data_IF_514422131561
#
_entry.id   IF_514422131561
#
_cell.length_a   1.000
_cell.length_b   1.000
_cell.length_c   1.000
_cell.angle_alpha   90.00
_cell.angle_beta   90.00
_cell.angle_gamma   90.00
#
_symmetry.space_group_name_H-M   'P 1'
#
loop_
_entity.id
_entity.type
_entity.pdbx_description
1 polymer ?
#
# COMPACT_ATOMS: atom_id res chain seq x y z
N UNK A 1 -0.32 -14.09 38.48
CA UNK A 1 -1.35 -13.00 37.76
C UNK A 1 -0.20 -12.78 36.73
N UNK A 2 -0.30 -12.38 35.72
CA UNK A 2 0.27 -11.70 34.52
C UNK A 2 -0.68 -11.09 33.41
N UNK A 3 -0.54 -9.96 33.78
CA UNK A 3 -1.28 -8.93 32.88
C UNK A 3 -0.64 -8.81 31.27
N UNK A 4 -1.65 -9.66 30.59
CA UNK A 4 -1.50 -9.53 29.54
C UNK A 4 -2.83 -8.41 28.79
N UNK A 5 -2.22 -7.10 28.88
CA UNK A 5 -3.08 -5.34 28.33
C UNK A 5 -3.02 -5.71 26.89
N UNK A 6 -3.35 -6.59 26.12
CA UNK A 6 -4.15 -6.12 24.64
C UNK A 6 -4.41 -4.94 24.46
N UNK A 7 -4.13 -4.18 23.89
CA UNK A 7 -4.22 -2.78 23.22
C UNK A 7 -4.87 -2.97 22.26
N UNK A 8 -5.95 -3.57 21.75
CA UNK A 8 -6.75 -3.73 21.06
C UNK A 8 -7.01 -2.24 20.87
N UNK A 9 -7.08 -1.57 19.95
CA UNK A 9 -6.97 -0.14 19.70
C UNK A 9 -8.64 -0.49 18.76
N UNK A 10 -9.59 -0.14 19.94
CA UNK A 10 -10.86 -0.10 19.48
C UNK A 10 -11.08 1.00 18.23
N UNK A 11 -11.55 0.10 16.60
CA UNK A 11 -11.28 0.91 15.84
C UNK A 11 -12.37 1.43 15.60
N UNK A 12 -12.15 2.91 15.93
CA UNK A 12 -12.74 4.10 15.45
C UNK A 12 -13.27 4.14 14.23
N UNK A 13 -14.99 4.49 14.51
CA UNK A 13 -15.74 4.00 13.07
C UNK A 13 -15.39 5.79 12.42
N UNK A 14 -14.26 6.73 12.43
CA UNK A 14 -14.31 7.71 11.82
C UNK A 14 -13.52 7.52 10.60
N UNK A 15 -13.68 8.29 9.69
CA UNK A 15 -13.59 8.40 8.08
C UNK A 15 -11.62 8.79 8.49
N UNK A 16 -11.17 7.81 7.63
CA UNK A 16 -9.42 7.81 7.64
C UNK A 16 -9.38 8.68 6.05
N UNK A 17 -8.32 9.65 6.14
CA UNK A 17 -7.78 10.47 5.21
C UNK A 17 -6.51 9.67 4.84
N UNK A 18 -6.71 9.56 3.06
CA UNK A 18 -5.55 8.69 2.92
C UNK A 18 -4.64 9.07 1.60
N UNK A 19 -3.57 9.98 1.52
CA UNK A 19 -2.30 10.65 1.18
C UNK A 19 -2.17 9.31 -0.28
N UNK A 20 -1.72 9.35 -1.26
CA UNK A 20 -0.75 8.55 -2.49
C UNK A 20 -0.04 9.34 -2.41
N UNK A 21 1.47 8.52 -2.19
CA UNK A 21 3.19 9.29 -2.51
C UNK A 21 3.83 8.18 -3.69
N UNK A 22 4.47 9.34 -4.49
CA UNK A 22 5.18 8.36 -5.86
C UNK A 22 3.83 7.71 -6.48
N UNK A 23 4.61 7.39 -7.75
CA UNK A 23 3.93 6.70 -9.12
C UNK A 23 2.90 7.51 -9.68
N UNK A 24 2.04 6.77 -10.22
CA UNK A 24 0.60 7.31 -10.75
C UNK A 24 0.08 7.88 -10.28
N UNK A 25 -0.53 7.95 -8.88
CA UNK A 25 -1.48 8.28 -8.03
C UNK A 25 -0.96 9.52 -7.28
N UNK A 26 0.16 9.60 -7.48
CA UNK A 26 1.38 10.75 -6.61
C UNK A 26 0.15 11.94 -6.58
N UNK A 27 0.17 12.70 -5.18
CA UNK A 27 -0.79 13.58 -4.92
C UNK A 27 -2.68 13.93 -4.72
N UNK A 28 -2.54 12.15 -4.93
CA UNK A 28 -4.17 12.15 -4.87
C UNK A 28 -4.40 11.89 -3.18
N UNK A 29 -5.80 12.18 -3.13
CA UNK A 29 -6.38 12.34 -1.55
C UNK A 29 -7.45 11.26 -1.55
N UNK A 30 -7.78 10.30 -0.69
CA UNK A 30 -8.84 9.30 -0.86
C UNK A 30 -9.62 9.72 0.82
N UNK A 31 -10.67 9.80 0.98
CA UNK A 31 -11.56 9.60 1.99
C UNK A 31 -12.47 8.38 2.23
N UNK A 32 -11.91 7.33 3.21
CA UNK A 32 -12.56 5.96 3.31
C UNK A 32 -13.19 5.58 5.37
N UNK A 33 -14.22 5.16 5.17
CA UNK A 33 -14.67 5.05 6.68
C UNK A 33 -13.59 4.03 7.04
N UNK A 34 -13.51 4.10 8.20
CA UNK A 34 -11.97 3.19 9.08
C UNK A 34 -12.50 2.22 9.12
N UNK A 35 -12.61 0.85 8.07
CA UNK A 35 -12.94 -0.22 8.18
C UNK A 35 -11.83 -0.99 8.54
N UNK A 36 -10.73 -0.78 9.95
CA UNK A 36 -9.78 -1.61 10.58
C UNK A 36 -10.77 -3.49 10.71
N UNK A 37 -10.30 -3.76 10.03
CA UNK A 37 -10.65 -5.06 10.10
C UNK A 37 -9.89 -6.67 8.96
N UNK A 38 -9.81 -5.97 7.99
CA UNK A 38 -9.47 -6.67 6.78
C UNK A 38 -8.25 -5.88 6.03
N UNK A 39 -7.22 -6.62 5.58
CA UNK A 39 -6.09 -6.10 4.83
C UNK A 39 -6.58 -5.50 3.95
N UNK A 40 -5.99 -4.10 3.72
CA UNK A 40 -6.72 -3.03 2.78
C UNK A 40 -6.46 -3.51 1.56
N UNK A 41 -7.38 -2.95 0.26
CA UNK A 41 -6.82 -4.19 -0.62
C UNK A 41 -5.74 -3.23 -1.37
N UNK A 42 -4.68 -4.30 -1.90
CA UNK A 42 -3.58 -3.37 -2.63
C UNK A 42 -4.35 -2.96 -4.20
N UNK A 43 -4.22 -1.19 -4.04
CA UNK A 43 -4.43 -0.45 -5.11
C UNK A 43 -3.60 -0.85 -6.79
N UNK A 44 -4.17 -1.52 -7.42
CA UNK A 44 -3.85 -1.72 -8.98
C UNK A 44 -3.84 -0.78 -9.83
N UNK A 45 -3.51 0.38 -10.27
CA UNK A 45 -3.57 1.01 -11.56
C UNK A 45 -2.99 0.56 -12.78
N UNK A 46 -3.47 0.25 -13.74
CA UNK A 46 -3.30 -0.92 -14.81
C UNK A 46 -3.67 0.56 -16.02
N UNK A 47 -2.55 0.97 -16.35
CA UNK A 47 -2.39 1.75 -17.75
C UNK A 47 -2.82 0.32 -18.63
N UNK A 48 -3.85 0.95 -19.89
CA UNK A 48 -4.74 0.37 -20.74
C UNK A 48 -4.10 0.76 -22.46
N UNK A 49 -2.46 0.81 -22.31
CA UNK A 49 -2.23 1.49 -23.46
C UNK A 49 -1.25 0.58 -24.74
N UNK A 50 -2.40 -0.51 -25.13
CA UNK A 50 -2.02 -1.51 -25.97
C UNK A 50 -0.22 -2.30 -25.66
N UNK A 51 -0.12 -1.96 -24.44
CA UNK A 51 1.50 -2.73 -23.90
C UNK A 51 1.49 -3.15 -22.68
N UNK A 52 2.76 -3.46 -22.45
CA UNK A 52 2.97 -4.45 -21.14
C UNK A 52 2.17 -3.80 -19.83
N UNK A 53 1.02 -4.12 -19.50
CA UNK A 53 0.35 -4.38 -18.45
C UNK A 53 1.73 -3.79 -17.09
N UNK A 54 1.39 -2.28 -16.99
CA UNK A 54 2.44 -1.86 -16.00
C UNK A 54 1.17 -1.71 -14.47
N UNK A 55 2.14 -2.46 -13.07
CA UNK A 55 1.69 -2.55 -12.02
C UNK A 55 2.16 -2.10 -10.90
N UNK A 56 1.57 -0.97 -9.85
CA UNK A 56 2.18 -0.03 -9.46
C UNK A 56 1.62 -0.52 -7.83
N UNK A 57 2.56 -0.64 -7.35
CA UNK A 57 2.18 -1.25 -5.49
C UNK A 57 1.52 -0.46 -4.38
N UNK A 58 1.24 -0.07 -3.64
CA UNK A 58 1.61 0.93 -2.54
C UNK A 58 1.46 0.25 -1.46
N UNK A 59 2.56 0.35 -0.41
CA UNK A 59 2.13 -0.11 1.05
C UNK A 59 1.63 0.51 1.73
N UNK A 60 0.47 1.02 3.03
CA UNK A 60 0.09 1.79 3.81
C UNK A 60 1.14 1.61 5.29
N UNK A 61 1.37 3.17 5.56
CA UNK A 61 1.54 3.35 6.63
C UNK A 61 0.49 4.03 7.57
N UNK A 62 -0.43 3.60 8.49
CA UNK A 62 -1.07 4.09 9.40
C UNK A 62 -0.38 5.01 10.04
N UNK A 63 -1.17 6.48 10.42
CA UNK A 63 -1.35 7.71 10.98
C UNK A 63 -1.94 7.64 12.15
N UNK A 64 -1.87 8.26 13.18
CA UNK A 64 -2.21 9.37 14.18
C UNK A 64 -3.60 9.68 13.47
N UNK A 65 -5.08 9.57 14.68
CA UNK A 65 -6.31 10.52 14.18
C UNK A 65 -6.91 10.19 12.74
N UNK A 66 -6.66 8.60 12.27
CA UNK A 66 -7.67 8.42 10.88
C UNK A 66 -7.40 8.70 9.69
N UNK A 67 -5.45 8.93 9.75
CA UNK A 67 -4.66 9.53 8.88
C UNK A 67 -4.03 8.32 8.18
N UNK A 68 -3.79 8.28 7.13
CA UNK A 68 -2.76 7.41 6.50
C UNK A 68 -2.02 7.45 5.20
N UNK A 69 -0.78 6.92 4.70
CA UNK A 69 -0.09 7.38 3.59
C UNK A 69 0.13 5.84 2.88
N UNK A 70 0.02 5.96 1.71
CA UNK A 70 -0.02 5.33 0.74
C UNK A 70 1.33 5.27 0.66
N UNK A 71 2.60 4.87 0.07
CA UNK A 71 3.76 4.77 -0.32
C UNK A 71 3.89 3.87 -1.55
N UNK A 72 4.09 4.27 -2.55
CA UNK A 72 5.00 3.10 -3.76
C UNK A 72 5.68 2.24 -3.40
N UNK A 73 5.50 0.82 -3.00
CA UNK A 73 6.70 -0.24 -2.36
C UNK A 73 7.41 0.18 -3.86
N UNK A 74 9.26 0.39 -3.45
CA UNK A 74 10.39 -0.29 -4.75
C UNK A 74 9.94 -1.25 -4.81
N UNK A 75 10.13 -1.38 -6.62
CA UNK A 75 9.90 -2.83 -7.32
C UNK A 75 11.38 -3.37 -6.90
N UNK A 76 10.93 -4.88 -6.14
CA UNK A 76 12.55 -5.53 -5.88
C UNK A 76 12.93 -5.51 -7.22
N UNK A 77 14.24 -5.01 -7.33
CA UNK A 77 15.15 -5.64 -8.25
C UNK A 77 15.78 -7.03 -8.38
N UNK A 78 14.66 -8.05 -9.49
CA UNK A 78 15.16 -9.31 -9.44
C UNK A 78 16.80 -8.82 -9.76
N UNK A 79 17.72 -9.24 -9.26
CA UNK A 79 18.83 -9.24 -10.44
C UNK A 79 18.60 -10.22 -11.40
N UNK A 80 18.50 -10.37 -12.63
CA UNK A 80 18.59 -10.86 -13.66
C UNK A 80 19.93 -11.67 -13.64
N UNK A 81 19.60 -12.86 -13.48
CA UNK A 81 21.29 -13.85 -13.87
C UNK A 81 21.90 -13.69 -15.02
N UNK A 82 22.80 -12.99 -15.40
CA UNK A 82 23.31 -12.62 -16.60
C UNK A 82 23.49 -14.24 -17.36
N UNK A 83 22.52 -14.44 -18.19
CA UNK A 83 22.59 -15.49 -19.28
C UNK A 83 23.83 -16.06 -19.70
N UNK A 84 24.42 -17.27 -19.19
CA UNK A 84 25.49 -17.99 -19.30
C UNK A 84 25.23 -18.18 -20.63
N UNK A 85 25.85 -17.81 -21.65
CA UNK A 85 25.85 -18.18 -23.54
C UNK A 85 27.06 -19.02 -22.86
N UNK A 86 26.96 -20.00 -23.32
CA UNK A 86 27.63 -21.48 -23.63
C UNK A 86 28.05 -21.10 -25.28
N UNK A 87 29.63 -20.82 -25.62
CA UNK A 87 30.42 -21.26 -26.91
C UNK A 87 29.67 -22.68 -27.93
#
# INVERSE_FOLDING_TARGET
>A
MSEDAGTGAEPADDDAVLLFVGGPLDGRVEIRRACHGEPLPTVTHVHLHGGPKVVHRYDLQTLADGAGVYTVRPRAQHPVPDDAVPD
#
